data_IF_883432582701
#
_entry.id   IF_883432582701
#
_cell.length_a   1.000
_cell.length_b   1.000
_cell.length_c   1.000
_cell.angle_alpha   90.00
_cell.angle_beta   90.00
_cell.angle_gamma   90.00
#
_symmetry.space_group_name_H-M   'P 1'
#
loop_
_entity.id
_entity.type
_entity.pdbx_description
1 polymer ?
#
# COMPACT_ATOMS: atom_id res chain seq x y z
N UNK A 1 17.58 -14.76 0.77
CA UNK A 1 18.94 -15.60 0.85
C UNK A 1 19.18 -16.23 -0.14
N UNK A 2 19.62 -16.07 -1.02
CA UNK A 2 20.17 -16.79 -2.26
C UNK A 2 20.58 -18.08 -2.32
N UNK A 3 20.50 -19.04 -2.65
CA UNK A 3 21.02 -20.95 -2.61
C UNK A 3 22.17 -21.14 -3.71
N UNK A 4 23.04 -21.68 -3.76
CA UNK A 4 23.62 -22.07 -4.62
C UNK A 4 23.80 -23.05 -4.99
N UNK A 5 23.81 -24.10 -6.34
CA UNK A 5 24.30 -25.18 -5.99
C UNK A 5 25.80 -25.83 -6.90
N UNK A 6 26.25 -26.86 -6.59
CA UNK A 6 27.67 -26.64 -7.76
C UNK A 6 27.20 -27.75 -8.31
N UNK A 7 27.61 -27.00 -9.74
CA UNK A 7 27.53 -28.34 -11.36
C UNK A 7 28.65 -28.08 -11.95
N UNK A 8 29.04 -29.36 -12.27
CA UNK A 8 30.33 -29.29 -13.45
C UNK A 8 31.56 -27.99 -12.44
N UNK A 9 31.94 -27.60 -11.30
CA UNK A 9 32.87 -26.96 -10.66
C UNK A 9 32.63 -26.03 -10.47
N UNK A 10 31.23 -25.20 -10.90
CA UNK A 10 30.97 -24.03 -10.88
C UNK A 10 29.62 -23.79 -10.03
N UNK A 11 29.16 -22.88 -9.48
CA UNK A 11 28.11 -22.37 -8.35
C UNK A 11 27.20 -21.73 -9.45
N UNK A 12 25.91 -22.06 -9.58
CA UNK A 12 24.81 -21.74 -9.50
C UNK A 12 23.88 -21.53 -9.30
N UNK A 13 23.18 -20.34 -8.95
CA UNK A 13 21.67 -19.84 -8.32
C UNK A 13 21.03 -21.18 -8.22
N UNK A 14 20.47 -21.23 -7.20
CA UNK A 14 19.37 -22.43 -7.31
C UNK A 14 17.80 -21.38 -7.30
N UNK A 15 17.35 -21.03 -8.38
CA UNK A 15 16.01 -20.47 -8.62
C UNK A 15 14.77 -21.15 -8.23
N UNK A 16 14.95 -22.35 -8.57
CA UNK A 16 13.62 -23.45 -8.35
C UNK A 16 14.18 -24.44 -7.90
N UNK A 17 13.05 -25.36 -7.71
CA UNK A 17 13.21 -26.84 -6.81
C UNK A 17 11.80 -27.11 -7.13
N UNK A 18 12.39 -28.89 -7.62
CA UNK A 18 11.08 -29.40 -8.06
C UNK A 18 11.65 -31.11 -6.82
N UNK A 19 10.10 -31.74 -6.73
CA UNK A 19 9.78 -32.80 -6.48
C UNK A 19 9.04 -33.64 -6.73
N UNK A 20 9.30 -35.20 -7.16
CA UNK A 20 8.78 -35.95 -7.79
C UNK A 20 7.72 -36.60 -6.72
N UNK A 21 6.16 -35.81 -7.43
CA UNK A 21 5.16 -36.58 -6.69
C UNK A 21 4.45 -37.06 -7.62
N UNK A 22 3.84 -38.65 -7.36
CA UNK A 22 3.18 -39.74 -7.94
C UNK A 22 3.78 -39.87 -9.38
N UNK A 23 5.04 -39.86 -9.39
CA UNK A 23 5.25 -39.96 -10.80
C UNK A 23 5.70 -38.22 -11.45
N UNK A 24 5.36 -37.51 -11.55
CA UNK A 24 5.02 -36.05 -11.95
C UNK A 24 6.40 -34.97 -10.78
N UNK A 25 6.77 -34.38 -11.56
CA UNK A 25 7.63 -33.31 -11.28
C UNK A 25 6.86 -32.40 -10.93
N UNK A 26 6.76 -31.56 -9.37
CA UNK A 26 6.12 -30.34 -9.14
C UNK A 26 6.96 -29.61 -8.35
N UNK A 27 6.83 -28.62 -8.66
CA UNK A 27 7.68 -27.03 -7.90
C UNK A 27 7.28 -27.56 -6.34
N UNK A 28 8.44 -27.45 -5.68
CA UNK A 28 8.42 -27.43 -4.14
C UNK A 28 8.57 -25.51 -4.05
N UNK A 29 7.19 -25.16 -3.48
CA UNK A 29 6.65 -24.16 -2.98
C UNK A 29 7.00 -23.70 -1.90
N UNK A 30 6.78 -24.46 -0.59
CA UNK A 30 7.32 -24.06 0.15
C UNK A 30 8.29 -25.60 1.66
N UNK A 31 9.42 -25.64 1.99
CA UNK A 31 9.36 -26.54 3.24
C UNK A 31 9.59 -26.13 4.45
N UNK A 32 9.43 -26.95 5.01
CA UNK A 32 9.10 -27.18 6.68
C UNK A 32 9.98 -28.37 6.98
N UNK A 33 10.53 -27.85 8.59
CA UNK A 33 11.31 -28.82 9.84
C UNK A 33 10.53 -28.78 10.29
N UNK A 34 10.39 -29.62 11.30
CA UNK A 34 9.89 -30.03 12.75
C UNK A 34 11.03 -29.59 13.58
N UNK A 35 10.52 -28.49 14.49
CA UNK A 35 11.47 -28.13 15.63
C UNK A 35 10.80 -28.00 16.78
N UNK A 36 11.37 -28.98 17.68
CA UNK A 36 10.88 -28.37 19.19
C UNK A 36 8.45 -28.91 19.08
N UNK A 37 8.82 -29.74 18.34
CA UNK A 37 7.21 -30.56 18.04
C UNK A 37 6.72 -29.18 17.22
N UNK A 38 7.01 -28.35 16.64
CA UNK A 38 6.71 -27.12 16.10
C UNK A 38 6.48 -27.26 14.38
N UNK A 39 6.09 -27.43 13.56
CA UNK A 39 6.39 -27.30 12.11
C UNK A 39 6.98 -25.65 11.86
N UNK A 40 8.42 -25.41 11.14
CA UNK A 40 8.42 -24.57 10.40
C UNK A 40 9.21 -23.99 9.76
N UNK A 41 8.46 -22.86 8.86
CA UNK A 41 8.66 -23.34 7.26
C UNK A 41 10.26 -22.40 6.93
N UNK A 42 11.35 -23.20 6.47
CA UNK A 42 12.65 -22.97 6.05
C UNK A 42 13.14 -22.93 4.58
N UNK A 43 11.48 -23.20 3.79
CA UNK A 43 12.12 -22.55 2.20
C UNK A 43 10.61 -22.21 2.39
N UNK A 44 10.67 -21.07 1.05
CA UNK A 44 9.62 -21.12 0.24
C UNK A 44 9.73 -20.46 -0.94
N UNK A 45 9.21 -20.92 -2.17
CA UNK A 45 9.55 -20.15 -3.44
C UNK A 45 8.41 -18.53 -3.54
N UNK A 46 9.57 -17.71 -3.28
CA UNK A 46 8.65 -16.88 -3.35
C UNK A 46 8.08 -16.14 -4.66
N UNK A 47 6.91 -15.97 -5.13
CA UNK A 47 6.73 -14.68 -6.46
C UNK A 47 7.22 -13.33 -5.73
N UNK A 48 7.72 -13.21 -6.84
CA UNK A 48 8.08 -11.51 -6.85
C UNK A 48 6.65 -10.45 -6.32
N UNK A 49 6.51 -9.77 -6.03
CA UNK A 49 5.66 -8.69 -5.61
C UNK A 49 5.13 -8.02 -6.71
N UNK A 50 6.11 -7.35 -7.61
CA UNK A 50 5.84 -6.95 -8.22
C UNK A 50 5.06 -7.71 -9.92
N UNK A 51 5.14 -9.23 -10.04
CA UNK A 51 4.54 -10.07 -10.29
C UNK A 51 2.76 -10.64 -10.67
N UNK A 52 2.13 -10.06 -9.32
CA UNK A 52 1.32 -9.70 -8.80
C UNK A 52 0.42 -8.80 -9.77
N UNK A 53 -0.53 -9.34 -10.14
CA UNK A 53 -1.83 -8.10 -10.72
C UNK A 53 -2.12 -7.03 -9.86
N UNK A 54 -2.46 -5.75 -10.75
CA UNK A 54 -3.16 -4.84 -9.77
C UNK A 54 -4.55 -5.56 -9.04
N UNK A 55 -4.76 -5.03 -8.32
CA UNK A 55 -6.21 -5.74 -7.68
C UNK A 55 -5.80 -6.78 -6.58
N UNK A 56 -4.72 -7.64 -6.79
CA UNK A 56 -4.38 -8.50 -5.69
C UNK A 56 -4.07 -8.47 -4.03
N UNK A 57 -5.02 -9.10 -3.41
CA UNK A 57 -4.82 -9.01 -1.99
C UNK A 57 -3.65 -9.69 -1.29
N UNK A 58 -3.27 -8.93 -0.36
CA UNK A 58 -1.61 -9.21 0.65
C UNK A 58 -2.54 -8.99 2.22
N UNK A 59 -1.94 -9.75 2.88
CA UNK A 59 -2.02 -10.33 4.66
C UNK A 59 -0.54 -9.70 5.20
N UNK A 60 -0.74 -8.43 5.43
CA UNK A 60 0.31 -7.66 6.55
C UNK A 60 -0.39 -7.36 7.92
N UNK A 61 0.66 -7.57 8.77
CA UNK A 61 0.74 -7.44 9.73
C UNK A 61 0.86 -6.41 10.79
N UNK A 62 -0.24 -5.56 10.94
CA UNK A 62 -0.57 -4.58 12.18
C UNK A 62 -0.62 -4.97 13.43
N UNK A 63 0.62 -4.84 14.94
CA UNK A 63 1.10 -4.89 15.71
C UNK A 63 0.65 -6.40 15.90
N UNK A 64 1.21 -7.53 15.11
CA UNK A 64 0.72 -9.06 15.25
C UNK A 64 0.02 -9.25 14.63
N UNK A 65 -1.21 -8.66 14.56
CA UNK A 65 -3.06 -8.98 14.27
C UNK A 65 -2.67 -8.87 12.48
N UNK A 66 -2.65 -9.36 11.46
CA UNK A 66 -2.87 -9.64 9.80
C UNK A 66 -4.48 -8.91 9.46
N UNK A 67 -4.05 -7.88 8.34
CA UNK A 67 -4.30 -6.88 8.20
C UNK A 67 -4.53 -6.81 6.31
N UNK A 68 -5.79 -6.63 5.59
CA UNK A 68 -5.80 -6.99 4.36
C UNK A 68 -5.24 -5.35 3.51
N UNK A 69 -4.36 -5.44 2.55
CA UNK A 69 -4.05 -4.89 1.66
C UNK A 69 -4.15 -4.71 0.20
N UNK A 70 -4.55 -4.41 -0.46
CA UNK A 70 -4.63 -4.22 -2.07
C UNK A 70 -3.64 -3.73 -2.60
N UNK A 71 -2.66 -4.25 -3.85
CA UNK A 71 -2.07 -3.66 -4.86
C UNK A 71 -2.67 -2.46 -5.67
N UNK A 72 -2.38 -1.52 -5.72
CA UNK A 72 -3.05 -0.13 -6.58
C UNK A 72 -2.50 -0.09 -7.31
N UNK A 73 -1.07 -0.24 -7.81
CA UNK A 73 0.02 0.18 -8.49
C UNK A 73 1.27 -0.35 -8.93
N UNK A 74 1.71 -0.71 -9.95
CA UNK A 74 2.90 -1.13 -10.08
C UNK A 74 4.29 -0.11 -10.67
N UNK A 75 4.97 -0.38 -10.46
CA UNK A 75 6.59 0.86 -11.14
C UNK A 75 6.13 2.30 -10.22
N UNK A 76 6.70 3.18 -11.22
CA UNK A 76 6.28 4.87 -11.22
C UNK A 76 4.97 4.78 -11.68
N UNK A 77 4.03 5.92 -11.11
CA UNK A 77 2.84 6.31 -11.89
C UNK A 77 3.05 6.87 -12.87
N UNK A 78 4.07 7.89 -12.83
CA UNK A 78 4.19 8.79 -13.94
C UNK A 78 5.25 9.63 -13.49
N UNK A 79 6.44 9.38 -14.09
CA UNK A 79 8.13 9.81 -13.78
C UNK A 79 7.95 11.22 -14.21
N UNK A 80 6.99 12.25 -14.27
CA UNK A 80 6.85 13.79 -14.73
C UNK A 80 6.74 14.11 -13.39
N UNK A 81 5.75 13.40 -12.80
CA UNK A 81 5.42 13.90 -11.81
C UNK A 81 5.80 13.22 -10.13
N UNK A 82 6.17 12.43 -10.49
CA UNK A 82 6.85 11.09 -9.14
C UNK A 82 8.16 11.05 -9.17
N UNK A 83 9.69 11.69 -8.44
CA UNK A 83 10.89 10.53 -8.44
C UNK A 83 10.84 9.33 -8.41
N UNK A 84 11.79 8.73 -8.39
CA UNK A 84 12.75 7.58 -8.71
C UNK A 84 12.05 7.17 -6.98
N UNK A 85 12.18 7.39 -5.80
CA UNK A 85 11.25 6.71 -5.58
C UNK A 85 10.35 6.05 -5.05
N UNK A 86 9.23 6.47 -5.97
CA UNK A 86 7.99 5.94 -6.43
C UNK A 86 7.81 4.93 -6.96
N UNK A 87 8.62 4.47 -7.45
CA UNK A 87 9.16 3.20 -8.15
C UNK A 87 8.97 2.04 -7.21
N UNK A 88 7.57 1.22 -7.05
CA UNK A 88 7.70 0.16 -6.48
C UNK A 88 6.02 -0.08 -6.58
N UNK A 89 6.00 -1.28 -5.77
CA UNK A 89 4.55 -1.77 -5.44
C UNK A 89 3.81 -1.35 -4.67
N UNK A 90 2.56 0.16 -4.94
CA UNK A 90 2.00 0.39 -4.57
C UNK A 90 0.81 -0.26 -3.36
N UNK A 91 0.59 -0.45 -2.84
CA UNK A 91 -0.50 -0.86 -1.71
C UNK A 91 -1.47 0.08 -0.57
N UNK A 92 -2.36 -0.23 -0.71
CA UNK A 92 -3.29 0.27 0.06
C UNK A 92 -4.10 -0.51 1.06
N UNK A 93 -4.19 -0.14 2.57
CA UNK A 93 -5.07 -1.10 3.54
C UNK A 93 -6.48 -0.68 2.92
N UNK A 94 -6.69 -2.78 2.84
CA UNK A 94 -8.54 -2.64 2.12
C UNK A 94 -9.12 -1.83 3.38
N UNK A 95 -9.12 -1.79 4.66
CA UNK A 95 -9.98 -1.35 5.69
C UNK A 95 -9.72 -0.19 5.72
N UNK A 96 -10.56 0.43 6.41
CA UNK A 96 -10.79 1.67 7.13
C UNK A 96 -9.82 1.82 8.66
N UNK A 97 -9.10 2.53 9.01
CA UNK A 97 -8.39 2.69 10.26
C UNK A 97 -9.28 4.18 10.50
N UNK A 98 -9.92 3.86 11.56
CA UNK A 98 -10.83 4.87 12.36
C UNK A 98 -10.33 5.47 13.33
N UNK A 99 -10.52 6.75 13.69
CA UNK A 99 -10.39 7.32 15.43
C UNK A 99 -9.39 8.27 14.89
N UNK A 100 -8.58 8.54 13.74
CA UNK A 100 -7.39 9.62 13.98
C UNK A 100 -7.93 10.80 13.12
N UNK A 101 -7.94 11.83 13.85
CA UNK A 101 -8.07 13.09 13.17
C UNK A 101 -6.73 13.65 12.01
N UNK A 102 -7.56 14.53 10.57
CA UNK A 102 -6.44 14.51 9.93
C UNK A 102 -5.68 15.55 10.36
N UNK A 103 -6.19 16.68 11.21
CA UNK A 103 -5.44 18.09 12.32
C UNK A 103 -6.42 18.03 13.46
N UNK A 104 -5.31 17.82 14.74
CA UNK A 104 -5.63 18.54 16.12
C UNK A 104 -6.25 19.96 15.92
N UNK A 105 -5.71 20.87 14.53
CA UNK A 105 -5.65 21.91 14.78
C UNK A 105 -6.87 22.13 13.65
N UNK A 106 -7.69 23.48 13.65
CA UNK A 106 -8.66 23.63 12.95
C UNK A 106 -7.75 24.23 11.20
N UNK A 107 -7.98 23.64 10.08
CA UNK A 107 -7.87 24.56 8.92
C UNK A 107 -6.25 24.12 8.22
N UNK A 108 -5.95 23.09 8.96
CA UNK A 108 -4.32 22.63 8.59
C UNK A 108 -4.60 21.93 7.28
N UNK A 109 -4.74 22.09 6.18
CA UNK A 109 -4.86 20.94 5.29
C UNK A 109 -3.35 20.58 4.65
N UNK A 110 -2.59 21.03 5.13
CA UNK A 110 -1.25 20.63 4.43
C UNK A 110 -0.82 19.19 5.09
N UNK A 111 -1.02 18.34 4.26
CA UNK A 111 -0.02 16.57 4.53
C UNK A 111 0.74 16.95 5.17
N UNK A 112 2.20 17.47 4.51
CA UNK A 112 3.15 17.82 5.85
C UNK A 112 3.20 17.83 7.26
N UNK A 113 1.83 18.87 7.24
CA UNK A 113 1.51 19.60 9.12
C UNK A 113 0.85 18.60 9.34
N UNK A 114 0.32 17.63 8.57
CA UNK A 114 -1.26 16.93 9.15
C UNK A 114 -0.65 15.93 10.47
N UNK A 115 -1.62 15.84 11.65
CA UNK A 115 -1.73 14.94 12.31
C UNK A 115 -1.16 13.31 11.99
N UNK A 116 -2.08 13.50 10.72
CA UNK A 116 -2.49 12.04 9.73
C UNK A 116 -0.79 11.90 9.31
N UNK A 117 -0.09 12.80 8.76
CA UNK A 117 1.35 12.66 8.02
C UNK A 117 2.45 12.09 9.47
N UNK A 118 1.58 12.91 10.56
CA UNK A 118 2.96 12.16 11.65
C UNK A 118 2.73 11.35 12.46
N UNK A 119 1.09 10.63 12.23
CA UNK A 119 0.75 9.42 12.98
C UNK A 119 1.01 8.51 12.31
N UNK A 120 0.97 8.28 10.90
CA UNK A 120 1.49 7.27 9.47
C UNK A 120 2.67 7.03 10.01
N UNK A 121 3.81 7.63 9.65
CA UNK A 121 5.01 7.97 9.93
C UNK A 121 5.85 7.35 11.59
N UNK A 122 5.12 7.99 12.25
CA UNK A 122 5.87 7.49 13.50
C UNK A 122 5.25 6.33 14.43
N UNK A 123 4.02 6.64 14.12
CA UNK A 123 3.00 5.03 15.15
C UNK A 123 2.73 4.07 14.04
N UNK A 124 1.47 4.75 13.01
CA UNK A 124 1.51 3.34 11.91
C UNK A 124 2.66 2.18 11.88
N UNK A 125 3.57 2.90 11.00
CA UNK A 125 4.67 2.31 10.68
C UNK A 125 5.61 1.36 11.56
N UNK A 126 5.53 2.00 12.68
CA UNK A 126 6.04 0.72 14.09
C UNK A 126 5.39 -0.66 14.13
N UNK A 127 4.08 -0.20 13.47
CA UNK A 127 3.29 -1.14 13.85
C UNK A 127 3.68 -2.72 13.00
N UNK A 128 3.83 -2.27 11.73
CA UNK A 128 3.77 -2.79 10.61
C UNK A 128 4.94 -3.79 10.98
N UNK A 129 4.81 -5.32 10.19
CA UNK A 129 6.05 -6.32 10.49
C UNK A 129 7.19 -6.15 9.28
N UNK A 130 6.70 -5.24 8.39
CA UNK A 130 6.89 -5.40 7.21
C UNK A 130 8.21 -3.97 6.80
N UNK A 131 8.11 -3.35 7.96
CA UNK A 131 8.86 -1.86 8.01
C UNK A 131 10.03 -2.20 7.41
N UNK A 132 11.12 -2.82 7.49
CA UNK A 132 12.08 -2.77 6.36
C UNK A 132 12.31 -2.96 4.86
N UNK A 133 10.87 -3.43 4.30
CA UNK A 133 10.47 -3.50 2.87
C UNK A 133 9.55 -2.36 2.39
N UNK A 134 9.33 -1.45 2.96
CA UNK A 134 9.17 -0.04 2.83
C UNK A 134 9.96 0.89 2.33
N UNK A 135 9.63 1.60 1.38
CA UNK A 135 10.14 2.68 0.56
C UNK A 135 10.33 3.79 1.18
N UNK A 136 10.79 4.63 1.36
CA UNK A 136 10.48 5.92 1.94
C UNK A 136 10.57 6.82 0.96
N UNK A 137 9.46 7.29 -0.06
CA UNK A 137 9.32 7.66 -0.94
C UNK A 137 9.41 9.37 -0.98
N UNK A 138 9.21 9.81 -2.28
CA UNK A 138 9.12 11.51 -1.90
C UNK A 138 7.71 11.62 -2.36
N UNK A 139 6.31 11.94 -2.25
CA UNK A 139 4.99 12.16 -2.34
C UNK A 139 4.72 13.56 -2.77
N UNK A 140 3.95 13.94 -4.20
CA UNK A 140 3.75 14.57 -4.49
C UNK A 140 2.66 15.34 -3.65
N UNK A 141 2.32 16.92 -3.44
CA UNK A 141 1.04 17.43 -3.11
C UNK A 141 1.29 18.59 -3.43
N UNK A 142 0.08 19.70 -3.64
CA UNK A 142 -0.54 20.75 -4.34
C UNK A 142 0.29 21.49 -3.92
N UNK A 143 1.28 21.86 -2.79
CA UNK A 143 1.91 22.97 -2.25
C UNK A 143 3.40 22.57 -2.44
N UNK A 144 3.80 21.00 -1.66
CA UNK A 144 4.84 20.77 -1.88
C UNK A 144 5.05 19.33 -1.95
N UNK A 145 6.26 18.54 -1.91
CA UNK A 145 6.70 16.99 -1.66
C UNK A 145 7.14 16.86 -0.08
N UNK A 146 6.15 15.56 0.33
CA UNK A 146 6.55 14.72 1.66
C UNK A 146 7.71 13.44 1.26
N UNK A 147 8.29 13.17 1.85
CA UNK A 147 9.51 12.03 1.90
C UNK A 147 8.31 11.45 3.32
N UNK A 148 8.20 10.21 3.30
CA UNK A 148 7.20 9.43 3.45
C UNK A 148 7.28 7.77 3.43
N UNK A 149 7.31 6.84 4.75
CA UNK A 149 6.94 5.38 4.26
C UNK A 149 5.72 5.35 3.74
N UNK A 150 4.52 5.78 4.41
CA UNK A 150 3.15 5.65 4.51
C UNK A 150 2.59 7.03 4.29
N UNK A 151 1.49 6.56 4.06
CA UNK A 151 0.77 8.20 3.44
C UNK A 151 -0.72 7.84 3.16
N UNK A 152 -1.47 9.02 2.65
CA UNK A 152 -2.57 8.72 2.45
C UNK A 152 -2.97 9.34 0.88
N UNK A 153 -3.94 8.64 -0.20
CA UNK A 153 -4.00 9.11 -1.28
C UNK A 153 -4.56 10.43 -2.28
N UNK A 154 -4.10 10.64 -3.06
CA UNK A 154 -4.39 12.04 -3.33
C UNK A 154 -6.13 11.69 -4.16
N UNK A 155 -6.87 12.66 -4.78
CA UNK A 155 -7.80 12.93 -5.59
C UNK A 155 -7.19 12.14 -6.56
N UNK A 156 -6.56 12.61 -7.22
CA UNK A 156 -5.65 12.33 -8.57
C UNK A 156 -5.24 10.65 -8.53
N UNK A 157 -4.51 10.42 -8.00
CA UNK A 157 -4.41 8.48 -7.39
C UNK A 157 -5.57 7.55 -7.77
N UNK A 158 -6.89 8.49 -6.85
CA UNK A 158 -7.98 7.95 -6.26
C UNK A 158 -8.71 8.37 -8.09
N UNK A 159 -8.22 8.55 -9.23
CA UNK A 159 -8.85 8.69 -10.42
C UNK A 159 -10.21 9.84 -10.53
N UNK A 160 -9.95 10.83 -9.75
CA UNK A 160 -10.66 11.97 -9.67
C UNK A 160 -9.84 13.25 -10.38
N UNK A 161 -9.57 13.07 -11.95
CA UNK A 161 -9.05 14.34 -12.59
C UNK A 161 -9.92 15.54 -13.00
N UNK A 162 -10.88 15.41 -11.96
CA UNK A 162 -11.69 16.78 -12.28
C UNK A 162 -11.66 18.23 -11.95
N UNK A 163 -10.98 18.29 -10.65
CA UNK A 163 -10.11 19.32 -10.27
C UNK A 163 -8.49 19.86 -10.65
N UNK A 164 -9.05 20.40 -11.56
CA UNK A 164 -7.32 20.91 -12.26
C UNK A 164 -6.41 21.12 -11.53
N UNK A 165 -6.87 21.97 -10.16
CA UNK A 165 -5.51 22.40 -9.06
C UNK A 165 -5.16 20.80 -8.25
N UNK A 166 -5.89 19.65 -8.15
CA UNK A 166 -4.88 18.20 -7.77
C UNK A 166 -4.13 18.05 -8.66
N UNK A 167 -3.60 18.26 -10.24
CA UNK A 167 -2.98 17.87 -10.86
C UNK A 167 -1.46 17.48 -10.46
N UNK A 168 -1.07 18.49 -9.83
CA UNK A 168 0.26 18.69 -9.59
C UNK A 168 0.35 17.18 -8.39
N UNK A 169 -0.70 16.82 -7.95
CA UNK A 169 -0.10 15.59 -6.66
C UNK A 169 -0.58 14.25 -7.17
N UNK A 170 -0.79 13.87 -8.12
CA UNK A 170 -0.75 12.46 -8.84
C UNK A 170 -1.18 12.62 -10.40
N UNK A 171 -1.10 11.03 -10.36
CA UNK A 171 -1.82 10.54 -11.78
C UNK A 171 -2.94 9.39 -11.07
N UNK A 172 -3.80 9.37 -11.81
CA UNK A 172 -4.86 7.85 -11.84
C UNK A 172 -3.80 6.45 -11.47
N UNK A 173 -3.92 5.97 -10.44
CA UNK A 173 -3.04 4.83 -10.39
C UNK A 173 -4.24 3.64 -10.54
N UNK A 174 -3.79 2.24 -11.55
CA UNK A 174 -4.10 2.12 -12.27
C UNK A 174 -5.53 1.37 -11.96
N UNK A 175 -5.31 0.83 -10.52
CA UNK A 175 -6.63 0.39 -10.03
C UNK A 175 -7.41 1.18 -9.78
N UNK A 176 -7.81 2.68 -9.98
CA UNK A 176 -8.87 3.49 -10.29
C UNK A 176 -8.95 4.25 -11.23
N UNK A 177 -8.89 3.41 -12.43
CA UNK A 177 -8.31 4.04 -14.19
C UNK A 177 -10.16 3.70 -14.43
N UNK A 178 -10.70 1.98 -14.37
CA UNK A 178 -11.50 1.83 -14.97
C UNK A 178 -13.22 1.92 -13.97
N UNK A 179 -12.96 2.37 -12.91
CA UNK A 179 -14.42 2.16 -11.98
C UNK A 179 -14.14 2.70 -11.08
N UNK A 180 -12.98 4.11 -11.02
CA UNK A 180 -12.84 4.55 -9.96
C UNK A 180 -14.16 4.94 -8.28
N UNK A 181 -15.38 5.01 -8.55
CA UNK A 181 -15.92 5.71 -7.80
C UNK A 181 -16.35 3.96 -7.24
N UNK A 182 -16.60 3.09 -7.46
CA UNK A 182 -16.84 1.50 -7.12
C UNK A 182 -15.26 0.84 -6.16
N UNK A 183 -14.31 1.58 -6.95
CA UNK A 183 -12.92 1.09 -6.43
C UNK A 183 -12.64 1.95 -5.16
N UNK A 184 -13.17 3.26 -5.16
CA UNK A 184 -12.77 3.93 -3.36
C UNK A 184 -13.88 3.54 -2.93
N UNK A 185 -15.29 3.19 -2.48
CA UNK A 185 -15.49 2.00 -1.90
C UNK A 185 -15.00 2.26 -0.36
N UNK A 186 -15.34 2.56 0.71
CA UNK A 186 -15.02 2.30 2.13
C UNK A 186 -16.07 2.10 2.58
N UNK A 187 -16.52 0.70 2.45
CA UNK A 187 -18.45 0.04 2.74
C UNK A 187 -18.56 0.54 4.37
N UNK A 188 -17.25 1.31 5.10
CA UNK A 188 -17.43 0.99 6.64
C UNK A 188 -18.09 2.40 7.09
N UNK A 189 -17.70 3.51 6.30
CA UNK A 189 -17.59 4.99 6.87
C UNK A 189 -16.67 5.61 5.43
N UNK A 190 -16.25 7.31 5.68
CA UNK A 190 -15.90 7.54 5.01
C UNK A 190 -14.08 7.93 5.59
N UNK A 191 -13.57 7.64 4.11
CA UNK A 191 -12.41 7.89 4.86
C UNK A 191 -11.36 8.91 3.77
N UNK A 192 -10.55 9.75 4.83
CA UNK A 192 -9.87 11.07 4.24
C UNK A 192 -8.64 10.65 3.13
N UNK A 193 -8.13 11.82 2.12
CA UNK A 193 -7.60 11.66 1.04
C UNK A 193 -6.50 13.02 1.79
N UNK A 194 -5.15 12.53 1.10
CA UNK A 194 -4.21 14.24 1.16
C UNK A 194 -4.58 15.32 0.62
N UNK A 195 -5.35 15.49 -0.38
CA UNK A 195 -5.59 16.54 -1.03
C UNK A 195 -6.37 18.04 -0.16
N UNK A 196 -6.29 19.31 -0.03
CA UNK A 196 -6.93 20.00 0.45
C UNK A 196 -8.18 20.21 -0.58
N UNK A 197 -9.00 20.39 0.36
CA UNK A 197 -10.48 20.50 -0.93
C UNK A 197 -10.73 22.24 -0.76
N UNK A 198 -10.87 22.57 -1.86
CA UNK A 198 -10.70 24.33 -2.45
C UNK A 198 -12.17 24.61 -2.22
N UNK A 199 -12.95 24.68 -1.63
CA UNK A 199 -13.75 25.42 -1.94
C UNK A 199 -14.00 27.01 -1.40
N UNK A 200 -14.35 27.88 -2.41
CA UNK A 200 -14.63 29.05 -1.39
C UNK A 200 -15.81 29.13 -0.68
N UNK A 201 -15.87 28.51 0.88
CA UNK A 201 -16.94 28.86 1.67
C UNK A 201 -16.99 30.16 2.26
N UNK A 202 -17.92 30.92 2.31
CA UNK A 202 -18.33 32.10 3.43
C UNK A 202 -17.71 32.13 4.25
N UNK A 203 -17.51 31.13 5.20
CA UNK A 203 -16.95 30.93 6.19
C UNK A 203 -15.58 30.85 6.64
N UNK A 204 -14.96 31.17 5.16
CA UNK A 204 -13.51 30.76 5.45
C UNK A 204 -12.37 29.10 5.96
N UNK A 205 -13.90 28.57 6.15
CA UNK A 205 -12.81 26.63 6.70
C UNK A 205 -11.79 26.52 6.12
N UNK A 206 -11.13 25.68 6.49
CA UNK A 206 -10.35 24.86 5.03
C UNK A 206 -10.70 23.74 5.52
N UNK A 207 -10.89 22.66 4.05
CA UNK A 207 -11.05 21.42 4.65
C UNK A 207 -10.03 20.47 3.61
N UNK A 208 -9.95 19.49 4.08
CA UNK A 208 -9.54 18.42 3.27
C UNK A 208 -10.76 17.00 2.36
N UNK A 209 -10.13 16.44 1.59
CA UNK A 209 -11.00 16.01 0.73
C UNK A 209 -11.21 14.16 1.46
N UNK A 210 -12.88 14.04 1.85
CA UNK A 210 -12.67 12.79 2.01
C UNK A 210 -13.78 11.70 0.95
N UNK A 211 -13.94 10.86 0.92
CA UNK A 211 -14.50 9.67 0.21
C UNK A 211 -15.90 9.06 0.90
N UNK A 212 -16.73 9.08 0.20
CA UNK A 212 -17.79 8.19 1.48
C UNK A 212 -18.33 6.89 0.76
N UNK A 213 -18.85 6.62 0.81
CA UNK A 213 -19.44 4.86 1.05
C UNK A 213 -19.70 4.44 -0.47
N UNK A 214 -20.30 5.51 -1.11
CA UNK A 214 -20.38 5.42 -2.53
C UNK A 214 -19.69 6.08 -3.75
N UNK A 215 -18.71 6.24 -3.30
CA UNK A 215 -17.36 6.44 -3.39
C UNK A 215 -16.86 8.09 -4.12
N UNK A 216 -17.88 8.45 -3.75
CA UNK A 216 -18.03 10.00 -4.05
C UNK A 216 -16.96 10.55 -3.32
N UNK A 217 -16.48 12.16 -3.70
CA UNK A 217 -15.52 12.86 -3.31
C UNK A 217 -16.31 14.21 -2.88
N UNK A 218 -15.79 14.64 -1.18
CA UNK A 218 -16.59 15.89 -0.71
C UNK A 218 -15.50 16.34 0.19
N UNK A 219 -15.73 17.70 0.72
CA UNK A 219 -14.70 18.58 2.00
C UNK A 219 -14.78 17.90 3.24
N UNK A 220 -13.91 17.64 4.28
CA UNK A 220 -14.05 17.34 5.48
C UNK A 220 -13.61 18.48 6.22
N UNK A 221 -13.89 18.61 7.50
CA UNK A 221 -12.66 19.53 8.18
C UNK A 221 -11.76 18.83 8.87
N UNK A 222 -10.94 19.92 9.09
CA UNK A 222 -9.99 18.82 9.27
C UNK A 222 -9.76 18.12 11.00
N UNK A 223 -10.75 18.47 11.41
CA UNK A 223 -10.54 18.31 12.99
C UNK A 223 -11.33 17.16 13.30
N UNK A 224 -12.30 16.86 12.59
CA UNK A 224 -12.67 15.46 12.81
C UNK A 224 -12.35 13.94 12.97
N UNK A 225 -12.79 12.89 13.85
CA UNK A 225 -12.34 12.24 13.88
C UNK A 225 -12.73 11.09 12.71
N UNK A 226 -12.30 10.66 11.14
CA UNK A 226 -12.75 10.01 10.36
C UNK A 226 -12.06 8.68 10.49
N UNK A 227 -11.96 8.12 9.13
CA UNK A 227 -11.43 7.07 8.68
C UNK A 227 -10.04 7.10 7.78
N UNK A 228 -9.04 6.26 7.79
CA UNK A 228 -7.77 6.36 6.55
C UNK A 228 -7.86 5.00 6.03
N UNK A 229 -7.40 5.00 4.86
CA UNK A 229 -6.77 3.89 4.41
C UNK A 229 -4.90 3.70 3.77
N UNK A 230 -4.33 3.46 5.22
CA UNK A 230 -3.13 3.83 4.66
C UNK A 230 -2.44 3.56 3.29
N UNK A 231 -1.76 4.03 2.66
CA UNK A 231 -0.92 3.38 1.31
C UNK A 231 0.43 3.34 1.31
N UNK A 232 1.00 2.55 1.38
CA UNK A 232 2.56 2.59 1.04
C UNK A 232 3.47 1.87 -0.22
N UNK A 233 4.75 1.83 -0.01
CA UNK A 233 5.67 1.61 -1.44
C UNK A 233 5.82 0.35 -1.28
N UNK A 234 5.81 -0.31 -1.49
CA UNK A 234 7.01 -1.83 -1.34
C UNK A 234 7.86 -1.97 -2.39
N UNK A 235 9.20 -2.18 -1.54
CA UNK A 235 9.91 -2.99 -2.92
C UNK A 235 9.20 -4.19 -3.87
N UNK A 236 9.33 -3.71 -5.18
CA UNK A 236 9.13 -5.09 -6.30
C UNK A 236 9.56 -6.26 -6.00
N UNK A 237 10.94 -6.14 -5.48
CA UNK A 237 11.62 -7.62 -5.58
C UNK A 237 11.18 -8.73 -3.88
N UNK A 238 10.54 -7.61 -3.63
CA UNK A 238 9.82 -8.53 -2.28
C UNK A 238 9.36 -9.63 -2.26
N UNK A 239 9.10 -10.44 -1.72
CA UNK A 239 8.78 -12.14 -1.73
C UNK A 239 7.62 -11.76 -1.46
N UNK A 240 6.45 -12.53 -1.63
CA UNK A 240 5.21 -13.20 -1.28
C UNK A 240 5.00 -14.78 -1.21
N UNK A 241 4.12 -15.43 -0.85
CA UNK A 241 3.64 -16.87 -0.66
C UNK A 241 3.09 -17.37 -2.62
N UNK A 242 3.40 -18.56 -2.76
CA UNK A 242 3.77 -18.96 -3.84
C UNK A 242 1.59 -18.92 -4.71
N UNK A 243 1.31 -18.81 -3.37
CA UNK A 243 -0.41 -19.02 -3.72
C UNK A 243 -1.56 -18.37 -2.55
N UNK A 244 -2.22 -17.96 -2.47
CA UNK A 244 -3.24 -17.16 -2.04
C UNK A 244 -3.59 -18.15 -0.49
N UNK A 245 -3.81 -17.81 0.42
CA UNK A 245 -4.58 -18.37 1.74
C UNK A 245 -5.84 -18.32 1.46
N UNK A 246 -6.83 -18.72 2.37
CA UNK A 246 -8.06 -18.83 2.64
C UNK A 246 -8.69 -17.49 2.49
N UNK A 247 -8.35 -16.43 2.56
CA UNK A 247 -8.88 -15.55 2.53
C UNK A 247 -8.66 -14.77 1.40
N UNK A 248 -8.22 -15.38 0.34
CA UNK A 248 -7.36 -15.17 -1.09
C UNK A 248 -6.63 -13.97 -1.35
N UNK A 249 -5.55 -13.89 0.17
CA UNK A 249 -4.83 -13.04 0.12
C UNK A 249 -3.18 -13.89 0.45
N UNK A 250 -2.50 -12.84 -0.62
CA UNK A 250 -0.88 -13.62 -0.55
C UNK A 250 0.13 -13.02 0.56
N UNK A 251 0.65 -13.46 1.25
CA UNK A 251 1.25 -13.46 2.75
C UNK A 251 2.84 -12.39 2.08
N UNK A 252 3.07 -11.65 2.53
CA UNK A 252 4.69 -11.05 2.43
C UNK A 252 5.48 -11.55 3.45
N UNK A 253 6.71 -12.13 2.75
CA UNK A 253 7.92 -13.04 3.59
C UNK A 253 9.01 -12.32 3.97
#
# INVERSE_FOLDING_TARGET
MSRYAKQSGALHEVTERYAKVNGVWQQVTARYVKQNGAWNQVYSSGKKLSDLPVGSLLKINESGVPQQYIIVHQGNPDTSIYDISCNGTWVMRSNLFVGIKYSNIYDVTSFLLSNANSWLNNTFVQTLSIQNQLINATIPCIFNSVQCKAFLLSVSECGDMTRTESASEGKPLTFFQSDAAEQRKSYANYSILRTPFRQITTSGNQYVVQENSWGYMQGNTTNDAIGFRPAMILNSDALVSSSVDSDNCYTLQ
#
